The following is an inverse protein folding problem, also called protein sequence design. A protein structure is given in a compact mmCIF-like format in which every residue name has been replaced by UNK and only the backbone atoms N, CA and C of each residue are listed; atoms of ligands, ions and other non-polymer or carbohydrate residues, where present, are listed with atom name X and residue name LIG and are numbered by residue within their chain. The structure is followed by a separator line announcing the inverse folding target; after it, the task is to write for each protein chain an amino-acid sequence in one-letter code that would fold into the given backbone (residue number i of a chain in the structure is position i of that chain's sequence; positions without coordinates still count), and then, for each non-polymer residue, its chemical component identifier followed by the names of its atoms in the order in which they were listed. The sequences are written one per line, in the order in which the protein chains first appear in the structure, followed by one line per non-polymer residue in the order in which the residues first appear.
data_IF_336053963128
#
_entry.id   IF_336053963128
#
_cell.length_a   1.000
_cell.length_b   1.000
_cell.length_c   1.000
_cell.angle_alpha   90.00
_cell.angle_beta   90.00
_cell.angle_gamma   90.00
#
_symmetry.space_group_name_H-M   'P 1'
#
loop_
_entity.id
_entity.type
_entity.pdbx_description
1 polymer ?
#
# COMPACT_ATOMS: atom_id res chain seq x y z
N UNK A 1 -9.30 11.30 -10.52
CA UNK A 1 -9.57 9.63 -9.79
C UNK A 1 -8.66 8.94 -9.75
N UNK A 2 -7.30 8.93 -8.70
CA UNK A 2 -6.83 8.18 -8.53
C UNK A 2 -7.26 6.59 -8.55
N UNK A 3 -6.84 5.66 -9.49
CA UNK A 3 -7.59 4.33 -9.86
C UNK A 3 -6.45 2.99 -9.02
N UNK A 4 -6.89 2.87 -7.59
CA UNK A 4 -5.87 2.10 -7.20
C UNK A 4 -5.59 0.62 -7.95
N UNK A 5 -7.00 0.78 -8.30
CA UNK A 5 -7.20 -1.01 -8.89
C UNK A 5 -6.41 -0.93 -10.57
N UNK A 6 -6.18 0.26 -10.95
CA UNK A 6 -5.59 0.22 -12.50
C UNK A 6 -3.76 0.10 -12.18
N UNK A 7 -3.54 0.42 -11.17
CA UNK A 7 -2.21 0.36 -10.44
C UNK A 7 -2.17 -0.79 -10.06
N UNK A 8 -2.42 -1.49 -9.35
CA UNK A 8 -2.41 -3.21 -8.66
C UNK A 8 -2.85 -4.03 -10.18
N UNK A 9 -3.23 -3.64 -11.29
CA UNK A 9 -3.61 -4.78 -12.44
C UNK A 9 -1.91 -4.63 -13.34
N UNK A 10 -1.93 -3.17 -13.10
CA UNK A 10 -0.46 -3.10 -14.60
C UNK A 10 0.89 -3.23 -13.50
N UNK A 11 0.88 -3.01 -12.56
CA UNK A 11 2.19 -3.33 -11.61
C UNK A 11 2.07 -5.05 -11.44
N UNK A 12 3.26 -5.56 -12.43
CA UNK A 12 3.84 -7.25 -11.71
C UNK A 12 3.76 -7.65 -10.26
N UNK A 13 4.19 -6.45 -9.61
CA UNK A 13 4.81 -6.87 -7.97
C UNK A 13 2.98 -7.20 -7.20
N UNK A 14 2.00 -6.98 -8.35
CA UNK A 14 0.88 -6.92 -7.49
C UNK A 14 -0.25 -7.61 -7.98
N UNK A 15 0.14 -7.87 -9.47
CA UNK A 15 -0.44 -8.73 -10.18
C UNK A 15 0.19 -10.05 -10.45
N UNK A 16 0.71 -10.85 -9.83
CA UNK A 16 1.19 -12.24 -9.38
C UNK A 16 -0.44 -12.72 -9.49
N UNK A 17 -0.51 -14.20 -9.63
CA UNK A 17 -1.31 -14.99 -9.81
C UNK A 17 -1.73 -15.35 -8.21
N UNK A 18 -0.90 -15.37 -7.38
CA UNK A 18 -1.38 -16.11 -6.21
C UNK A 18 -1.98 -14.77 -5.02
N UNK A 19 -1.26 -13.24 -5.24
CA UNK A 19 -1.86 -11.99 -4.81
C UNK A 19 -3.31 -11.36 -5.30
N UNK A 20 -3.41 -12.04 -6.50
CA UNK A 20 -4.65 -11.14 -7.44
C UNK A 20 -6.02 -11.49 -6.62
N UNK A 21 -6.54 -9.92 -6.18
CA UNK A 21 -7.88 -9.74 -6.00
C UNK A 21 -8.37 -10.45 -4.48
N UNK A 22 -7.60 -11.56 -3.91
CA UNK A 22 -8.06 -11.84 -2.06
C UNK A 22 -7.97 -10.54 -1.33
N UNK A 23 -6.15 -10.36 -1.47
CA UNK A 23 -6.07 -8.99 -0.40
C UNK A 23 -6.71 -7.89 -1.06
N UNK A 24 -6.74 -7.45 -1.92
CA UNK A 24 -7.41 -6.36 -2.19
C UNK A 24 -9.01 -6.21 -1.95
N UNK A 25 -9.71 -7.00 -2.32
CA UNK A 25 -11.33 -6.95 -1.71
C UNK A 25 -11.46 -7.12 0.01
N UNK A 26 -10.20 -7.60 0.89
CA UNK A 26 -10.66 -7.42 1.56
C UNK A 26 -10.17 -6.02 2.81
N UNK A 27 -9.18 -5.23 2.24
CA UNK A 27 -8.33 -3.93 2.38
C UNK A 27 -9.32 -3.06 1.46
N UNK A 28 -9.97 -3.29 0.59
CA UNK A 28 -11.07 -2.25 0.35
C UNK A 28 -12.31 -1.70 1.09
N UNK A 29 -12.64 -2.43 2.46
CA UNK A 29 -13.59 -2.59 3.03
C UNK A 29 -13.60 -1.27 3.64
N UNK A 30 -14.79 -0.26 3.50
CA UNK A 30 -15.13 0.94 4.25
C UNK A 30 -14.40 1.30 5.50
N UNK A 31 -14.49 0.08 6.65
CA UNK A 31 -13.69 0.68 7.91
C UNK A 31 -12.66 0.31 8.26
N UNK A 32 -12.13 -0.41 6.72
CA UNK A 32 -10.77 -0.77 7.13
C UNK A 32 -9.83 0.38 7.38
N UNK A 33 -9.64 1.38 6.44
CA UNK A 33 -8.91 2.66 6.49
C UNK A 33 -8.83 2.76 7.73
N UNK A 34 -10.05 3.17 8.68
CA UNK A 34 -10.05 4.33 9.85
C UNK A 34 -9.38 3.74 10.94
N UNK A 35 -9.47 1.85 10.56
CA UNK A 35 -8.53 1.54 12.47
C UNK A 35 -7.18 0.96 11.47
N UNK A 36 -6.58 0.22 10.24
CA UNK A 36 -5.54 0.20 9.87
C UNK A 36 -4.76 1.43 9.27
N UNK A 37 -5.25 3.13 8.87
CA UNK A 37 -4.22 3.97 8.93
C UNK A 37 -4.15 5.06 10.49
N UNK A 38 -2.53 4.81 10.49
CA UNK A 38 -2.03 6.14 11.82
C UNK A 38 -1.89 6.98 11.32
N UNK A 39 -0.55 7.40 11.64
CA UNK A 39 -0.24 8.97 11.40
C UNK A 39 -0.15 9.05 9.62
N UNK A 40 -0.07 10.19 9.05
CA UNK A 40 0.38 10.62 7.62
C UNK A 40 0.65 11.55 7.54
N UNK A 41 1.59 11.94 6.80
CA UNK A 41 2.38 12.89 6.28
C UNK A 41 2.85 13.23 4.79
N UNK A 42 2.11 14.06 4.65
CA UNK A 42 2.06 14.98 2.81
C UNK A 42 3.04 15.32 2.73
N UNK A 43 3.48 15.42 1.52
CA UNK A 43 4.75 16.64 0.80
C UNK A 43 4.56 16.71 -0.21
N UNK A 44 4.21 17.75 -0.73
CA UNK A 44 4.13 18.29 -1.99
C UNK A 44 5.31 18.89 -2.64
N UNK A 45 5.98 18.66 -4.32
CA UNK A 45 7.27 18.58 -4.81
C UNK A 45 7.05 18.57 -6.42
N UNK A 46 6.36 20.56 -6.74
CA UNK A 46 5.69 20.08 -8.05
C UNK A 46 4.41 19.45 -7.92
N UNK A 47 4.26 18.59 -9.14
CA UNK A 47 3.30 17.63 -8.99
C UNK A 47 3.16 16.24 -8.37
N UNK A 48 4.48 15.94 -7.84
CA UNK A 48 4.66 14.97 -6.95
C UNK A 48 3.67 15.16 -5.93
N UNK A 49 2.78 14.63 -5.29
CA UNK A 49 2.77 14.11 -3.92
C UNK A 49 2.70 12.97 -3.33
N UNK A 50 3.65 13.24 -2.49
CA UNK A 50 4.40 12.17 -1.64
C UNK A 50 4.04 12.04 -0.55
N UNK A 51 3.38 10.64 0.00
CA UNK A 51 2.34 10.42 1.14
C UNK A 51 3.58 9.45 1.74
N UNK A 52 3.45 9.45 3.55
CA UNK A 52 3.69 8.67 4.08
C UNK A 52 2.93 8.01 5.29
N UNK A 53 2.91 6.72 5.40
CA UNK A 53 1.81 6.70 6.73
C UNK A 53 2.57 5.57 7.43
N UNK A 54 2.02 5.12 8.53
CA UNK A 54 2.14 4.20 9.38
C UNK A 54 0.98 3.14 9.23
N UNK A 55 0.57 2.30 8.45
CA UNK A 55 -0.53 1.10 8.93
C UNK A 55 -0.11 0.08 9.91
N UNK A 56 -1.28 -0.52 10.34
CA UNK A 56 -1.55 -1.36 11.09
C UNK A 56 -2.00 -2.94 10.23
N UNK A 57 -1.31 -4.11 10.44
CA UNK A 57 -1.08 -5.16 9.30
C UNK A 57 -2.72 -5.70 9.82
N UNK A 58 -3.15 -6.52 9.25
CA UNK A 58 -4.51 -6.44 8.87
C UNK A 58 -4.61 -8.16 9.87
N UNK A 59 -3.65 -8.48 10.07
CA UNK A 59 -3.77 -9.77 10.34
C UNK A 59 -3.27 -10.36 11.77
N UNK A 60 -3.09 -9.20 12.82
CA UNK A 60 -1.94 -9.55 13.88
C UNK A 60 -2.10 -7.77 14.41
N UNK A 61 -2.57 -7.75 15.95
CA UNK A 61 -3.23 -6.94 16.82
C UNK A 61 -1.62 -6.61 17.75
N UNK A 62 -0.76 -7.69 17.83
CA UNK A 62 0.41 -7.79 18.53
C UNK A 62 1.33 -7.20 16.98
N UNK A 63 1.43 -7.46 15.77
CA UNK A 63 2.71 -6.76 15.16
C UNK A 63 2.98 -4.89 15.25
N UNK A 64 4.16 -4.62 15.31
CA UNK A 64 4.15 -3.74 14.70
C UNK A 64 3.50 -3.12 14.03
N UNK A 65 3.23 -1.50 13.94
CA UNK A 65 2.59 -0.90 12.73
C UNK A 65 3.80 -0.77 11.41
N UNK A 66 3.75 -0.93 9.93
CA UNK A 66 5.04 -0.52 9.53
C UNK A 66 4.63 0.86 8.25
N UNK A 67 6.02 1.06 7.94
CA UNK A 67 5.38 2.48 7.25
C UNK A 67 5.52 2.05 5.90
N UNK A 68 4.76 3.39 4.99
CA UNK A 68 4.24 3.22 3.64
C UNK A 68 4.89 4.60 3.13
N UNK A 69 5.64 4.14 2.24
CA UNK A 69 5.66 5.68 1.18
C UNK A 69 4.72 5.29 -0.60
N UNK A 70 4.09 6.42 -0.09
CA UNK A 70 3.22 6.64 -1.65
C UNK A 70 3.55 7.60 -2.37
N UNK A 71 3.97 7.77 -3.52
CA UNK A 71 4.31 8.39 -4.61
C UNK A 71 3.75 8.76 -5.81
N UNK A 72 2.78 9.62 -5.66
CA UNK A 72 1.42 10.05 -6.91
C UNK A 72 2.08 11.37 -8.05
N UNK A 73 1.84 11.18 -8.69
CA UNK A 73 1.73 12.55 -9.84
C UNK A 73 0.37 12.95 -9.98
N UNK A 74 0.58 14.52 -9.58
CA UNK A 74 -1.07 15.05 -9.31
C UNK A 74 -1.73 15.70 -10.46
N UNK A 75 -0.30 16.00 -11.33
CA UNK A 75 -0.87 15.93 -13.52
C UNK A 75 -1.47 14.90 -13.96
N UNK A 76 -1.19 13.56 -13.35
CA UNK A 76 -1.88 12.54 -14.78
C UNK A 76 -3.09 12.40 -13.88
N UNK A 77 -3.02 12.22 -12.40
CA UNK A 77 -3.22 11.67 -11.26
C UNK A 77 -2.99 9.84 -11.16
N UNK A 78 -2.13 9.38 -11.45
CA UNK A 78 -1.92 8.60 -11.22
C UNK A 78 -0.65 8.32 -10.03
N UNK A 79 -0.72 6.90 -9.72
CA UNK A 79 -0.41 6.44 -8.89
C UNK A 79 1.55 6.41 -9.60
N UNK A 80 2.39 6.93 -9.40
CA UNK A 80 3.86 6.29 -9.94
C UNK A 80 4.42 5.12 -9.01
N UNK A 81 4.41 5.04 -7.60
CA UNK A 81 4.85 3.91 -7.03
C UNK A 81 4.47 3.83 -5.41
N UNK A 82 4.69 2.76 -5.05
CA UNK A 82 4.07 1.78 -3.07
C UNK A 82 5.15 1.24 -2.74
N UNK A 83 5.86 1.48 -1.63
CA UNK A 83 6.60 0.89 -0.94
C UNK A 83 6.12 0.70 0.48
N UNK A 84 6.26 -0.46 0.68
CA UNK A 84 6.48 -0.91 2.05
C UNK A 84 7.36 -0.83 2.58
N UNK A 85 7.63 -0.53 4.11
CA UNK A 85 9.10 -0.63 4.96
C UNK A 85 8.71 -1.04 6.32
N UNK A 86 9.44 -1.61 6.42
CA UNK A 86 9.66 -2.33 7.83
C UNK A 86 8.54 -3.59 7.82
N UNK A 87 8.10 -4.07 6.87
CA UNK A 87 6.95 -5.00 6.66
C UNK A 87 7.57 -6.58 6.41
N UNK A 88 6.99 -7.45 6.43
CA UNK A 88 7.33 -8.89 6.32
C UNK A 88 7.59 -9.38 4.72
N UNK A 89 6.50 -8.13 3.90
CA UNK A 89 6.86 -8.17 2.37
C UNK A 89 8.07 -7.47 1.79
N UNK A 90 8.69 -6.54 2.43
CA UNK A 90 9.63 -5.99 2.07
C UNK A 90 11.09 -6.99 2.53
N UNK A 91 10.66 -7.58 3.82
CA UNK A 91 11.88 -8.49 4.24
C UNK A 91 12.08 -9.55 3.42
N UNK A 92 11.25 -10.19 2.35
CA UNK A 92 11.45 -11.54 1.43
C UNK A 92 10.78 -12.59 2.12
N UNK A 93 10.34 -12.15 3.48
CA UNK A 93 10.03 -13.71 4.46
C UNK A 93 8.64 -14.29 3.66
N UNK A 94 7.77 -13.78 2.77
CA UNK A 94 7.18 -14.53 2.26
C UNK A 94 7.64 -15.86 1.05
N UNK A 95 8.64 -16.14 0.94
CA UNK A 95 9.53 -17.29 0.01
C UNK A 95 9.61 -18.11 0.61
N UNK A 96 9.53 -17.93 2.32
CA UNK A 96 9.47 -19.27 3.18
C UNK A 96 8.17 -20.10 3.90
N UNK A 97 7.33 -19.33 3.73
CA UNK A 97 6.02 -19.93 4.29
C UNK A 97 4.78 -20.04 3.16
N UNK A 98 5.20 -21.31 2.24
CA UNK A 98 4.68 -22.00 1.37
C UNK A 98 4.55 -23.42 1.82
#
# INVERSE_FOLDING_TARGET
MFTVLTFLRDDDRFNAPEIRSAKASLNCRENYGDTAIGYVQLKREGDLCIVKCRVCPEHKVRNKSYSTTLIITEATEKIIDVQCHDCAAATGIYEYMQ
#
